data_IF_350388353546
#
_entry.id   IF_350388353546
#
_cell.length_a   1.000
_cell.length_b   1.000
_cell.length_c   1.000
_cell.angle_alpha   90.00
_cell.angle_beta   90.00
_cell.angle_gamma   90.00
#
_symmetry.space_group_name_H-M   'P 1'
#
loop_
_entity.id
_entity.type
_entity.pdbx_description
1 polymer ?
#
# COMPACT_ATOMS: atom_id res chain seq x y z
N UNK A 1 11.97 1.03 3.75
CA UNK A 1 10.98 0.09 4.48
C UNK A 1 9.78 0.43 3.71
N UNK A 2 9.10 -0.41 3.31
CA UNK A 2 7.93 -0.44 2.73
C UNK A 2 6.82 -0.47 3.50
N UNK A 3 5.72 0.10 3.67
CA UNK A 3 4.86 -0.15 5.20
C UNK A 3 4.36 -1.71 5.44
N UNK A 4 4.70 -1.59 6.50
CA UNK A 4 4.13 -2.32 7.46
C UNK A 4 2.56 -2.65 7.41
N UNK A 5 1.82 -3.04 6.86
CA UNK A 5 0.87 -3.80 7.75
C UNK A 5 -0.05 -3.17 8.69
N UNK A 6 -0.93 -2.32 9.06
CA UNK A 6 -1.59 -1.51 10.06
C UNK A 6 -3.00 -2.09 9.61
N UNK A 7 -3.25 -3.06 8.53
CA UNK A 7 -4.80 -3.49 8.26
C UNK A 7 -5.01 -4.70 9.08
N UNK A 8 -5.55 -5.45 8.77
CA UNK A 8 -5.93 -7.02 8.83
C UNK A 8 -6.71 -7.71 8.46
N UNK A 9 -7.00 -9.19 7.75
CA UNK A 9 -7.80 -9.59 7.49
C UNK A 9 -7.56 -10.91 8.16
N UNK A 10 -9.04 -11.06 8.70
CA UNK A 10 -9.43 -12.36 9.21
C UNK A 10 -10.49 -13.56 8.72
N UNK A 11 -9.88 -14.19 7.92
CA UNK A 11 -10.49 -15.25 6.95
C UNK A 11 -11.46 -15.83 7.70
N UNK A 12 -11.72 -16.60 8.80
CA UNK A 12 -12.93 -17.37 9.23
C UNK A 12 -14.32 -16.75 9.83
N UNK A 13 -13.91 -14.92 9.72
CA UNK A 13 -14.81 -14.25 10.25
C UNK A 13 -14.93 -13.09 8.74
N UNK A 14 -14.73 -13.08 7.79
CA UNK A 14 -14.46 -12.44 6.81
C UNK A 14 -14.46 -11.06 6.97
N UNK A 15 -13.51 -10.68 8.05
CA UNK A 15 -13.60 -9.47 8.39
C UNK A 15 -12.57 -8.68 8.26
N UNK A 16 -12.17 -7.44 8.14
CA UNK A 16 -11.24 -6.79 7.65
C UNK A 16 -11.24 -5.83 9.30
N UNK A 17 -10.31 -5.64 9.51
CA UNK A 17 -9.47 -4.50 10.43
C UNK A 17 -8.59 -3.97 10.20
N UNK A 18 -8.19 -2.34 10.89
CA UNK A 18 -7.40 -1.58 10.97
C UNK A 18 -7.06 -0.41 12.00
N UNK A 19 -5.97 -0.32 12.07
CA UNK A 19 -5.15 0.43 13.17
C UNK A 19 -6.02 1.47 13.04
N UNK A 20 -6.81 2.55 14.33
CA UNK A 20 -7.32 3.59 13.95
C UNK A 20 -5.72 5.03 13.85
N UNK A 21 -4.75 4.33 14.81
CA UNK A 21 -3.68 5.37 14.69
C UNK A 21 -3.04 5.63 13.48
N UNK A 22 -3.32 4.74 11.94
CA UNK A 22 -2.62 4.97 10.95
C UNK A 22 -3.16 6.47 10.46
N UNK A 23 -2.54 7.52 10.08
CA UNK A 23 -2.75 8.71 9.23
C UNK A 23 -3.51 8.34 8.16
N UNK A 24 -4.31 9.95 8.38
CA UNK A 24 -5.72 9.98 7.58
C UNK A 24 -5.46 10.00 6.01
N UNK A 25 -3.97 10.30 5.48
CA UNK A 25 -3.77 9.94 4.21
C UNK A 25 -3.07 8.87 3.80
N UNK A 26 -3.46 8.16 4.83
CA UNK A 26 -2.85 5.92 4.61
C UNK A 26 -4.67 5.23 4.82
N UNK A 27 -5.41 5.87 5.44
CA UNK A 27 -6.45 5.30 6.06
C UNK A 27 -7.19 4.14 5.25
N UNK A 28 -7.45 5.38 4.28
CA UNK A 28 -8.82 4.95 3.05
C UNK A 28 -8.24 3.86 2.12
N UNK A 29 -6.67 3.92 2.48
CA UNK A 29 -5.74 2.99 1.02
C UNK A 29 -5.53 1.64 1.88
N UNK A 30 -5.93 1.70 3.31
CA UNK A 30 -4.98 0.46 4.17
C UNK A 30 -6.41 -0.42 4.03
N UNK A 31 -7.58 0.55 4.59
CA UNK A 31 -9.16 -0.21 4.60
C UNK A 31 -9.41 -0.88 3.13
N UNK A 32 -9.33 0.02 2.09
CA UNK A 32 -9.16 -0.97 0.89
C UNK A 32 -8.55 -1.57 -0.01
N UNK A 33 -7.31 -2.00 0.64
CA UNK A 33 -6.57 -3.09 1.00
C UNK A 33 -7.13 -4.17 1.34
N UNK A 34 -7.28 -3.94 2.98
CA UNK A 34 -7.86 -5.81 3.67
C UNK A 34 -9.22 -5.62 3.01
N UNK A 35 -10.28 -4.44 2.46
CA UNK A 35 -11.29 -4.89 1.39
C UNK A 35 -10.76 -6.47 0.75
N UNK A 36 -10.02 -6.01 -0.28
CA UNK A 36 -9.25 -6.90 -1.20
C UNK A 36 -9.27 -8.15 -0.59
N UNK A 37 -8.70 -8.27 0.56
CA UNK A 37 -8.48 -9.42 1.07
C UNK A 37 -9.87 -10.04 1.48
N UNK A 38 -10.67 -9.32 2.07
CA UNK A 38 -11.92 -9.93 2.19
C UNK A 38 -12.90 -10.37 1.31
N UNK A 39 -12.66 -10.03 -0.09
CA UNK A 39 -12.82 -10.54 -1.36
C UNK A 39 -12.33 -11.89 -1.77
N UNK A 40 -11.44 -12.02 -1.22
CA UNK A 40 -10.28 -13.32 -1.32
C UNK A 40 -9.23 -13.09 -2.28
N UNK A 41 -9.26 -11.68 -2.90
CA UNK A 41 -7.76 -11.58 -2.99
C UNK A 41 -6.72 -11.55 -2.33
N UNK A 42 -5.46 -12.61 -2.55
CA UNK A 42 -4.25 -13.13 -1.88
C UNK A 42 -3.13 -12.05 -1.85
N UNK A 43 -2.82 -11.76 -3.28
CA UNK A 43 -1.74 -11.50 -3.72
C UNK A 43 -1.48 -9.77 -3.04
N UNK A 44 -0.54 -9.62 -2.73
CA UNK A 44 -0.44 -8.25 -2.28
C UNK A 44 -0.40 -7.48 -2.77
N UNK A 45 0.43 -7.45 -3.75
CA UNK A 45 0.34 -6.50 -5.27
C UNK A 45 -1.31 -6.27 -6.19
N UNK A 46 -2.08 -7.40 -6.04
CA UNK A 46 -3.46 -7.14 -6.30
C UNK A 46 -4.33 -6.14 -5.92
N UNK A 47 -4.05 -6.31 -4.39
CA UNK A 47 -4.86 -5.78 -3.40
C UNK A 47 -4.22 -4.51 -3.04
N UNK A 48 -3.15 -3.98 -3.45
CA UNK A 48 -2.42 -2.66 -3.65
C UNK A 48 -2.82 -1.89 -4.74
N UNK A 49 -3.38 -2.86 -6.13
CA UNK A 49 -4.02 -2.66 -7.41
C UNK A 49 -5.57 -2.02 -7.47
N UNK A 50 -5.89 -3.11 -6.63
CA UNK A 50 -7.81 -2.98 -6.66
C UNK A 50 -7.84 -1.23 -5.58
N UNK A 51 -6.82 -1.52 -4.50
CA UNK A 51 -7.48 -0.23 -3.70
C UNK A 51 -7.14 1.19 -4.10
N UNK A 52 -6.15 1.24 -4.84
CA UNK A 52 -5.76 2.48 -5.53
C UNK A 52 -6.86 2.66 -6.84
N UNK A 53 -7.35 1.63 -8.05
CA UNK A 53 -8.47 1.72 -8.16
C UNK A 53 -9.61 1.97 -7.64
N UNK A 54 -9.88 1.48 -6.53
CA UNK A 54 -10.88 1.91 -5.66
C UNK A 54 -11.28 3.15 -5.43
N UNK A 55 -9.95 3.69 -4.75
CA UNK A 55 -9.87 4.98 -4.43
C UNK A 55 -10.29 5.88 -5.34
N UNK A 56 -9.21 6.14 -7.02
CA UNK A 56 -9.14 7.20 -7.76
C UNK A 56 -10.29 6.90 -8.45
N UNK A 57 -11.03 6.42 -7.89
CA UNK A 57 -12.68 6.19 -8.99
C UNK A 57 -13.75 6.26 -7.84
N UNK A 58 -13.58 7.10 -6.40
CA UNK A 58 -14.26 7.76 -5.80
C UNK A 58 -14.32 9.35 -5.59
N UNK A 59 -15.59 9.88 -5.68
CA UNK A 59 -15.71 11.00 -5.93
C UNK A 59 -15.40 11.83 -4.50
N UNK A 60 -14.12 11.64 -3.56
CA UNK A 60 -13.98 12.36 -2.48
C UNK A 60 -12.23 12.35 -2.85
N UNK A 61 -11.46 13.90 -2.92
CA UNK A 61 -10.69 14.14 -3.35
C UNK A 61 -9.42 13.57 -2.05
N UNK A 62 -9.93 13.23 -0.95
CA UNK A 62 -8.92 12.85 0.18
C UNK A 62 -8.49 11.67 0.02
N UNK A 63 -9.40 10.48 -1.07
CA UNK A 63 -9.38 8.98 -1.32
C UNK A 63 -8.64 8.95 -2.42
N UNK A 64 -8.68 10.27 -3.41
CA UNK A 64 -7.95 9.93 -4.65
C UNK A 64 -6.56 10.34 -3.97
N UNK A 65 -6.30 11.25 -3.18
CA UNK A 65 -4.85 11.89 -2.53
C UNK A 65 -4.46 10.29 -2.15
N UNK A 66 -5.54 9.69 -0.90
CA UNK A 66 -4.61 8.21 -0.18
C UNK A 66 -3.74 7.74 -1.20
N UNK A 67 -4.34 7.42 -2.49
CA UNK A 67 -4.12 6.13 -3.67
C UNK A 67 -2.80 6.90 -4.31
N UNK A 68 -3.13 8.50 -4.60
CA UNK A 68 -1.17 8.54 -5.32
C UNK A 68 -0.57 9.10 -4.17
N UNK A 69 -0.58 9.35 -3.18
CA UNK A 69 0.27 9.03 -2.16
C UNK A 69 0.86 7.89 -1.68
N UNK A 70 0.20 6.84 -1.74
CA UNK A 70 0.55 5.52 -1.37
C UNK A 70 1.12 5.45 -2.88
N UNK A 71 0.40 5.26 -3.77
CA UNK A 71 1.53 5.16 -5.26
C UNK A 71 2.86 5.94 -5.42
N UNK A 72 2.91 6.75 -4.66
CA UNK A 72 4.02 7.55 -5.18
C UNK A 72 5.54 7.10 -3.69
N UNK A 73 4.85 7.21 -2.60
CA UNK A 73 5.64 6.37 -1.46
C UNK A 73 6.05 5.04 -2.16
N UNK A 74 5.24 4.13 -2.85
CA UNK A 74 6.26 2.80 -3.49
C UNK A 74 7.17 2.93 -4.74
N UNK A 75 7.01 3.77 -5.28
CA UNK A 75 8.06 4.41 -6.29
C UNK A 75 9.11 5.20 -5.80
N UNK A 76 8.89 5.55 -4.77
CA UNK A 76 10.11 6.62 -4.12
C UNK A 76 11.04 5.50 -3.22
N UNK A 77 10.08 4.23 -2.57
CA UNK A 77 11.09 3.59 -1.59
C UNK A 77 11.81 2.24 -2.72
N UNK A 78 11.11 2.23 -4.17
CA UNK A 78 11.93 1.47 -5.04
C UNK A 78 12.92 1.92 -5.49
N UNK A 79 13.11 3.72 -5.93
CA UNK A 79 14.23 4.51 -6.21
C UNK A 79 15.32 4.62 -4.96
N UNK A 80 15.10 4.42 -3.74
CA UNK A 80 15.89 4.56 -2.39
C UNK A 80 16.67 3.48 -2.75
N UNK A 81 15.97 2.16 -3.07
CA UNK A 81 17.17 1.16 -3.11
C UNK A 81 18.10 1.02 -4.29
N UNK A 82 17.90 1.40 -5.41
CA UNK A 82 18.39 1.61 -7.07
C UNK A 82 19.10 2.00 -7.48
N UNK A 83 18.70 3.56 -6.90
CA UNK A 83 19.47 5.02 -7.45
C UNK A 83 19.04 5.76 -6.17
N UNK A 84 20.38 6.27 -5.32
CA UNK A 84 20.19 7.40 -3.98
C UNK A 84 20.23 8.49 -4.62
N UNK A 85 20.66 8.85 -5.88
CA UNK A 85 20.90 10.33 -6.49
C UNK A 85 19.40 10.87 -6.85
N UNK A 86 18.99 9.54 -7.97
CA UNK A 86 17.94 10.04 -7.90
C UNK A 86 16.33 10.36 -6.71
N UNK A 87 16.75 9.67 -6.13
CA UNK A 87 16.33 9.77 -4.59
C UNK A 87 16.22 10.63 -4.06
N UNK A 88 17.16 11.22 -3.90
CA UNK A 88 17.93 12.62 -2.95
C UNK A 88 16.78 14.03 -4.24
N UNK A 89 16.96 14.03 -5.22
CA UNK A 89 16.93 14.73 -5.94
C UNK A 89 15.01 15.17 -6.05
N UNK A 90 13.75 13.45 -6.21
CA UNK A 90 12.99 13.92 -5.89
C UNK A 90 12.50 14.33 -4.43
N UNK A 91 13.15 13.58 -3.18
CA UNK A 91 12.76 14.12 -1.52
C UNK A 91 12.78 15.39 -1.39
N UNK A 92 14.04 16.42 -2.16
CA UNK A 92 14.70 18.02 -2.36
C UNK A 92 13.47 18.64 -2.95
N UNK A 93 12.68 18.40 -3.69
CA UNK A 93 11.95 18.62 -4.76
C UNK A 93 10.57 18.53 -4.29
N UNK A 94 10.16 17.81 -3.01
CA UNK A 94 8.99 17.92 -2.42
C UNK A 94 8.35 19.20 -1.93
N UNK A 95 6.87 18.98 -2.33
CA UNK A 95 6.43 20.13 -1.87
C UNK A 95 6.05 20.24 -0.09
N UNK A 96 5.99 21.26 0.62
CA UNK A 96 6.34 21.42 2.13
C UNK A 96 5.27 20.50 2.60
N UNK A 97 3.89 20.60 2.06
CA UNK A 97 2.90 19.75 2.72
C UNK A 97 3.06 18.55 2.62
N UNK A 98 3.77 17.62 1.29
CA UNK A 98 3.83 16.54 1.06
C UNK A 98 5.19 16.04 2.20
N UNK A 99 6.03 16.93 2.76
CA UNK A 99 7.07 16.74 3.42
C UNK A 99 6.68 16.50 4.90
N UNK A 100 5.16 17.66 5.00
CA UNK A 100 4.61 17.00 6.85
C UNK A 100 4.06 16.01 6.86
N UNK A 101 3.19 15.51 5.94
CA UNK A 101 2.16 14.67 5.69
C UNK A 101 3.38 13.39 5.88
N UNK A 102 4.54 13.16 5.29
CA UNK A 102 5.81 12.23 5.17
C UNK A 102 5.99 12.39 7.00
N UNK A 103 6.10 13.17 7.76
CA UNK A 103 6.79 13.27 8.62
C UNK A 103 5.55 13.27 10.43
N UNK A 104 4.24 13.38 9.61
CA UNK A 104 2.95 13.23 10.76
C UNK A 104 3.11 11.46 10.45
N UNK A 105 2.89 11.05 9.17
CA UNK A 105 3.03 9.21 8.84
C UNK A 105 3.87 8.73 9.83
N UNK A 106 5.26 9.05 9.89
CA UNK A 106 6.56 8.84 10.14
C UNK A 106 6.37 8.59 12.06
N UNK A 107 5.81 9.91 12.26
CA UNK A 107 5.85 10.15 14.39
C UNK A 107 3.96 9.40 14.64
N UNK A 108 3.27 8.62 13.74
CA UNK A 108 2.40 7.76 14.11
C UNK A 108 2.51 6.51 14.20
N UNK A 109 3.69 6.17 13.04
CA UNK A 109 4.40 4.76 13.42
C UNK A 109 5.44 4.43 14.54
N UNK A 110 6.02 5.46 14.67
CA UNK A 110 7.15 5.57 16.32
C UNK A 110 6.28 5.86 17.30
N UNK A 111 4.62 6.23 17.33
CA UNK A 111 4.07 6.31 18.30
C UNK A 111 3.42 5.06 18.64
N UNK A 112 2.53 4.16 17.63
CA UNK A 112 1.46 3.04 17.40
C UNK A 112 2.85 2.20 17.04
N UNK A 113 3.78 1.33 17.19
CA UNK A 113 3.57 0.16 16.87
C UNK A 113 2.87 -0.91 15.83
N UNK A 114 3.31 -1.83 14.84
CA UNK A 114 2.41 -2.27 14.57
C UNK A 114 1.34 -3.44 15.35
N UNK A 115 0.15 -3.19 15.74
CA UNK A 115 -0.19 -4.65 16.51
C UNK A 115 -0.51 -5.98 15.90
N UNK A 116 -0.73 -5.95 14.73
CA UNK A 116 -0.84 -7.25 14.01
C UNK A 116 -0.01 -7.60 12.98
N UNK A 117 1.32 -7.46 13.03
CA UNK A 117 2.46 -8.07 12.88
C UNK A 117 2.68 -9.76 12.56
N UNK A 118 2.46 -10.26 13.73
CA UNK A 118 2.47 -11.27 14.05
C UNK A 118 1.58 -11.96 13.61
N UNK A 119 0.56 -11.92 13.57
CA UNK A 119 -1.37 -12.52 13.00
C UNK A 119 -0.74 -12.48 11.49
N UNK A 120 -0.07 -11.29 11.10
CA UNK A 120 -0.24 -11.04 9.19
C UNK A 120 1.11 -12.53 9.32
N UNK A 121 1.82 -12.29 9.66
CA UNK A 121 3.19 -13.63 9.86
C UNK A 121 2.24 -14.67 9.89
N UNK A 122 1.91 -14.98 10.56
CA UNK A 122 0.91 -16.88 11.24
C UNK A 122 0.13 -16.58 10.06
N UNK A 123 -0.89 -15.64 9.60
CA UNK A 123 -1.71 -16.22 8.01
C UNK A 123 -1.35 -16.10 7.11
N UNK A 124 -0.19 -15.83 6.50
CA UNK A 124 0.86 -15.55 5.03
C UNK A 124 1.24 -17.10 5.43
N UNK A 125 1.65 -17.64 6.61
CA UNK A 125 2.74 -18.65 6.70
C UNK A 125 1.31 -19.94 6.55
N UNK A 126 0.05 -19.90 7.49
CA UNK A 126 -1.22 -20.69 6.94
C UNK A 126 -1.57 -20.57 5.68
N UNK A 127 -1.60 -19.64 4.53
CA UNK A 127 -1.85 -19.16 3.39
C UNK A 127 -0.79 -20.03 2.62
N UNK A 128 0.35 -19.87 2.85
CA UNK A 128 1.57 -20.36 1.54
C UNK A 128 1.06 -22.37 1.77
N UNK A 129 0.93 -22.38 3.38
CA UNK A 129 1.17 -24.02 3.69
C UNK A 129 -0.50 -24.24 2.63
N UNK A 130 -1.20 -23.86 2.54
CA UNK A 130 -2.51 -24.54 2.35
C UNK A 130 -2.72 -24.44 1.08
N UNK A 131 -2.44 -23.19 0.97
CA UNK A 131 -2.80 -23.08 -1.34
C UNK A 131 -1.58 -23.50 -2.04
N UNK A 132 -0.86 -24.04 -1.99
CA UNK A 132 0.89 -24.19 -3.05
C UNK A 132 0.92 -23.52 -3.71
N UNK A 133 0.53 -22.30 -3.66
CA UNK A 133 1.14 -21.09 -4.79
C UNK A 133 3.01 -21.31 -4.57
N UNK A 134 3.30 -21.80 -5.34
CA UNK A 134 4.42 -21.28 -5.80
C UNK A 134 4.11 -19.71 -6.72
N UNK A 135 4.87 -19.05 -6.10
CA UNK A 135 4.71 -17.53 -7.23
C UNK A 135 4.18 -16.32 -6.24
N UNK A 136 3.05 -16.26 -5.93
CA UNK A 136 2.98 -15.14 -5.24
C UNK A 136 3.20 -13.98 -5.32
N UNK A 137 3.19 -13.09 -5.84
CA UNK A 137 4.39 -11.74 -6.40
C UNK A 137 4.48 -10.82 -5.44
N UNK A 138 4.98 -11.26 -4.77
CA UNK A 138 5.28 -10.35 -2.99
C UNK A 138 5.62 -8.61 -3.38
N UNK A 139 5.80 -8.45 -4.73
CA UNK A 139 6.54 -6.93 -4.63
C UNK A 139 5.43 -6.23 -4.08
N UNK A 140 5.10 -5.17 -2.99
CA UNK A 140 4.10 -4.19 -3.30
C UNK A 140 5.13 -3.15 -4.28
N UNK A 141 5.36 -3.58 -4.79
CA UNK A 141 5.94 -2.19 -6.04
C UNK A 141 5.55 -2.85 -7.19
N UNK A 142 4.78 -4.26 -7.62
CA UNK A 142 4.30 -4.66 -8.66
C UNK A 142 2.81 -3.40 -8.83
N UNK A 143 2.44 -3.01 -7.97
CA UNK A 143 1.42 -2.36 -8.71
C UNK A 143 1.62 -0.74 -9.89
N UNK A 144 3.02 -0.34 -9.03
CA UNK A 144 3.89 0.58 -9.69
C UNK A 144 4.22 -0.09 -11.29
N UNK A 145 4.41 -1.15 -11.53
CA UNK A 145 4.59 -1.67 -12.51
C UNK A 145 3.51 -1.82 -13.50
N UNK A 146 2.01 -2.13 -12.78
CA UNK A 146 0.87 -2.09 -13.22
C UNK A 146 0.55 -1.04 -13.58
N UNK A 147 0.40 -0.09 -13.05
CA UNK A 147 0.00 1.27 -13.03
C UNK A 147 0.67 2.22 -14.13
N UNK A 148 1.65 1.90 -14.63
CA UNK A 148 3.10 2.41 -15.89
C UNK A 148 2.65 1.80 -16.86
N UNK A 149 2.26 0.48 -16.70
CA UNK A 149 1.75 0.00 -18.13
C UNK A 149 0.48 0.31 -18.83
N UNK A 150 -0.69 0.36 -17.49
CA UNK A 150 -2.32 0.98 -18.04
C UNK A 150 -1.88 2.09 -18.50
N UNK A 151 -1.25 2.94 -17.63
CA UNK A 151 -0.77 4.59 -19.09
C UNK A 151 -0.92 4.39 -19.82
N UNK A 152 0.30 3.72 -20.32
CA UNK A 152 0.77 3.34 -21.65
C UNK A 152 -0.02 2.97 -22.79
N UNK A 153 -0.89 2.24 -22.69
CA UNK A 153 -2.23 1.70 -23.28
C UNK A 153 -3.39 2.36 -23.29
N UNK A 154 -3.26 3.56 -22.59
CA UNK A 154 -4.40 4.78 -22.63
C UNK A 154 -3.76 5.91 -23.54
N UNK A 155 -2.72 6.09 -23.59
CA UNK A 155 -1.92 6.74 -25.19
C UNK A 155 -2.35 6.29 -26.54
N UNK A 156 -2.79 6.86 -27.26
CA UNK A 156 -3.08 6.77 -28.74
C UNK A 156 -2.14 6.30 -29.05
N UNK A 157 -1.76 4.88 -30.24
CA UNK A 157 -1.02 4.59 -31.38
C UNK A 157 -0.91 6.24 -31.85
#
# INVERSE_FOLDING_TARGET
MVWAASGVYWPFAGQGYYDPGIDIVQQAFTVAHEYGHVFGWTDEGECNLIAYLALQNSDNNLWEYNAEYTLWRYFVSGLSKNDDDIYREIIDCLPEEIRRDQERVKHKLDAFPEIFSTFRAWFYDFYLKTNQVQGASRSYHQMVYWKINMDKRKEPL
#
